data_IF_307864918086
#
_entry.id   IF_307864918086
#
_cell.length_a   1.000
_cell.length_b   1.000
_cell.length_c   1.000
_cell.angle_alpha   90.00
_cell.angle_beta   90.00
_cell.angle_gamma   90.00
#
_symmetry.space_group_name_H-M   'P 1'
#
loop_
_entity.id
_entity.type
_entity.pdbx_description
1 polymer ?
#
# COMPACT_ATOMS: atom_id res chain seq x y z
N UNK A 1 -6.79 -28.63 -28.60
CA UNK A 1 -5.90 -27.91 -28.30
C UNK A 1 -6.08 -26.92 -27.76
N UNK A 2 -7.00 -26.40 -26.39
CA UNK A 2 -7.44 -25.03 -26.27
C UNK A 2 -6.49 -23.91 -26.04
N UNK A 3 -6.51 -22.90 -26.77
CA UNK A 3 -5.43 -22.05 -26.82
C UNK A 3 -6.02 -21.44 -25.50
N UNK A 4 -5.69 -21.41 -24.09
CA UNK A 4 -6.00 -20.51 -23.23
C UNK A 4 -5.36 -19.27 -23.74
N UNK A 5 -5.50 -17.97 -24.37
CA UNK A 5 -5.22 -16.99 -24.67
C UNK A 5 -5.39 -16.36 -22.79
N UNK A 6 -4.41 -16.44 -22.64
CA UNK A 6 -4.10 -15.45 -21.39
C UNK A 6 -4.28 -14.18 -21.87
N UNK A 7 -5.65 -13.45 -22.06
CA UNK A 7 -5.73 -11.79 -22.17
C UNK A 7 -5.22 -11.32 -21.02
N UNK A 8 -4.25 -10.11 -21.05
CA UNK A 8 -3.97 -9.07 -19.96
C UNK A 8 -5.14 -8.47 -19.56
N UNK A 9 -4.94 -8.67 -18.14
CA UNK A 9 -6.55 -7.66 -17.56
C UNK A 9 -6.30 -6.41 -18.47
N UNK A 10 -7.60 -5.65 -18.79
CA UNK A 10 -7.61 -4.15 -19.52
C UNK A 10 -6.78 -3.06 -18.76
N UNK A 11 -6.27 -2.22 -19.11
CA UNK A 11 -5.71 -1.06 -18.74
C UNK A 11 -6.99 -0.16 -18.56
N UNK A 12 -6.31 0.60 -17.27
CA UNK A 12 -7.39 2.14 -17.05
C UNK A 12 -7.53 2.91 -18.62
N UNK A 13 -8.38 3.77 -18.63
CA UNK A 13 -8.61 4.91 -19.77
C UNK A 13 -7.26 5.80 -19.19
N UNK A 14 -7.01 6.49 -20.24
CA UNK A 14 -5.94 8.03 -19.58
C UNK A 14 -6.59 9.08 -18.76
N UNK A 15 -7.71 9.23 -18.86
CA UNK A 15 -8.86 10.15 -18.01
C UNK A 15 -8.58 9.41 -16.71
N UNK A 16 -8.99 7.83 -16.63
CA UNK A 16 -9.16 7.08 -14.99
C UNK A 16 -7.95 7.45 -14.22
N UNK A 17 -6.38 7.20 -15.63
CA UNK A 17 -5.11 7.33 -14.90
C UNK A 17 -4.64 8.82 -14.27
N UNK A 18 -5.38 9.80 -14.88
CA UNK A 18 -5.02 11.39 -14.43
C UNK A 18 -5.56 11.65 -13.29
N UNK A 19 -7.14 10.97 -13.16
CA UNK A 19 -7.93 10.84 -12.06
C UNK A 19 -7.06 10.36 -10.78
N UNK A 20 -6.77 9.28 -11.18
CA UNK A 20 -6.28 8.55 -9.94
C UNK A 20 -4.35 9.21 -9.81
N UNK A 21 -3.82 10.10 -10.51
CA UNK A 21 -2.56 10.60 -10.19
C UNK A 21 -3.16 11.55 -9.14
N UNK A 22 -3.79 12.43 -9.58
CA UNK A 22 -4.54 13.51 -9.12
C UNK A 22 -4.58 13.20 -7.81
N UNK A 23 -5.42 12.03 -7.15
CA UNK A 23 -5.55 11.24 -6.07
C UNK A 23 -4.63 10.68 -5.19
N UNK A 24 -3.79 10.71 -5.93
CA UNK A 24 -2.44 10.15 -5.23
C UNK A 24 -1.55 11.49 -5.14
N UNK A 25 -1.27 12.18 -5.49
CA UNK A 25 -0.85 13.56 -5.15
C UNK A 25 -1.75 14.26 -3.89
N UNK A 26 -2.49 14.76 -4.16
CA UNK A 26 -4.04 14.68 -2.87
C UNK A 26 -3.55 13.80 -1.62
N UNK A 27 -3.74 12.49 -1.75
CA UNK A 27 -3.29 11.68 -0.28
C UNK A 27 -1.89 12.04 0.26
N UNK A 28 -0.70 11.66 -0.55
CA UNK A 28 0.71 12.24 -0.25
C UNK A 28 0.90 13.66 0.36
N UNK A 29 -0.01 14.89 0.14
CA UNK A 29 0.22 15.88 0.58
C UNK A 29 -0.34 16.09 1.94
N UNK A 30 -1.73 14.79 1.88
CA UNK A 30 -2.53 15.29 3.31
C UNK A 30 -1.66 14.28 4.26
N UNK A 31 -0.95 13.21 4.34
CA UNK A 31 -0.08 12.51 4.59
C UNK A 31 1.10 13.54 5.08
N UNK A 32 1.78 14.08 4.31
CA UNK A 32 2.61 15.05 4.90
C UNK A 32 2.49 16.15 5.80
N UNK A 33 0.95 16.79 5.56
CA UNK A 33 0.66 17.71 6.31
C UNK A 33 0.60 17.19 7.87
N UNK A 34 0.32 16.01 7.61
CA UNK A 34 -0.29 15.32 9.16
C UNK A 34 1.22 14.92 9.68
N UNK A 35 2.52 14.93 9.42
CA UNK A 35 3.89 14.75 9.27
C UNK A 35 4.14 13.59 8.86
N UNK A 36 3.42 12.45 8.40
CA UNK A 36 4.00 11.57 8.10
C UNK A 36 4.91 11.92 6.58
N UNK A 37 6.12 11.02 6.50
CA UNK A 37 6.74 10.89 5.18
C UNK A 37 5.85 10.43 4.20
N UNK A 38 5.56 10.88 3.41
CA UNK A 38 5.18 10.19 2.10
C UNK A 38 5.53 10.78 0.95
N UNK A 39 5.67 9.52 -0.12
CA UNK A 39 6.27 9.61 -1.24
C UNK A 39 5.05 8.72 -2.71
N UNK A 40 5.59 9.18 -4.14
CA UNK A 40 4.71 8.25 -4.84
C UNK A 40 6.01 7.72 -5.36
N UNK A 41 5.85 6.36 -6.05
CA UNK A 41 6.51 5.41 -6.78
C UNK A 41 7.73 4.74 -5.83
N UNK A 42 8.43 3.83 -7.21
CA UNK A 42 9.05 3.35 -6.56
C UNK A 42 10.51 3.67 -5.73
N UNK A 43 10.60 5.09 -5.63
CA UNK A 43 12.13 5.50 -6.21
C UNK A 43 12.84 5.61 -4.96
N UNK A 44 12.25 5.45 -3.49
CA UNK A 44 12.58 5.70 -2.25
C UNK A 44 12.88 4.77 -1.19
N UNK A 45 14.30 3.74 -0.79
CA UNK A 45 14.62 3.36 0.36
C UNK A 45 14.02 3.82 2.10
N UNK A 46 13.45 5.36 1.60
CA UNK A 46 13.26 5.86 2.77
C UNK A 46 11.67 4.60 3.56
N UNK A 47 11.84 5.22 4.69
CA UNK A 47 10.41 4.94 5.62
C UNK A 47 9.58 5.63 5.02
N UNK A 48 8.30 5.57 5.41
CA UNK A 48 6.85 6.13 4.22
C UNK A 48 6.26 6.07 4.20
N UNK A 49 5.13 6.42 3.94
CA UNK A 49 3.64 6.02 3.23
C UNK A 49 4.60 6.08 1.61
N UNK A 50 4.43 5.54 0.77
CA UNK A 50 4.12 4.82 -0.72
C UNK A 50 2.98 4.82 -0.62
N UNK A 51 3.01 6.10 -2.01
CA UNK A 51 1.61 6.14 -2.89
C UNK A 51 1.98 5.68 -4.14
N UNK A 52 1.19 4.48 -4.50
CA UNK A 52 0.94 4.12 -5.73
C UNK A 52 0.08 3.82 -6.36
N UNK A 53 -0.19 3.85 -7.81
CA UNK A 53 -1.06 4.09 -8.51
C UNK A 53 -1.40 2.97 -9.61
N UNK A 54 -2.18 2.38 -9.46
CA UNK A 54 -2.76 1.06 -10.23
C UNK A 54 -3.29 1.65 -11.77
N UNK A 55 -2.31 0.30 -12.68
CA UNK A 55 -2.53 0.84 -14.05
C UNK A 55 -3.88 0.07 -14.96
N UNK A 56 -4.14 -1.20 -13.74
CA UNK A 56 -5.16 -1.76 -14.04
C UNK A 56 -6.82 -1.62 -14.32
N UNK A 57 -7.76 -1.46 -15.02
CA UNK A 57 -9.26 -0.86 -15.06
C UNK A 57 -9.77 -1.29 -13.75
N UNK A 58 -9.53 -2.24 -12.95
CA UNK A 58 -10.29 -2.55 -11.24
C UNK A 58 -9.19 -2.07 -10.51
N UNK A 59 -8.08 -1.38 -10.86
CA UNK A 59 -7.40 -1.13 -9.71
C UNK A 59 -7.04 0.18 -9.13
N UNK A 60 -6.84 0.65 -8.23
CA UNK A 60 -6.78 2.28 -7.52
C UNK A 60 -5.65 3.05 -6.88
N UNK A 61 -5.89 3.53 -6.05
CA UNK A 61 -4.67 4.53 -5.26
C UNK A 61 -4.69 3.94 -4.36
N UNK A 62 -3.28 3.08 -4.04
CA UNK A 62 -2.89 2.20 -3.15
C UNK A 62 -1.64 3.00 -1.98
N UNK A 63 -1.84 2.95 -0.47
CA UNK A 63 -0.80 3.40 0.20
C UNK A 63 -0.26 2.54 0.99
N UNK A 64 0.84 2.09 1.29
CA UNK A 64 1.51 0.93 1.67
C UNK A 64 2.63 1.63 2.65
N UNK A 65 2.49 1.28 3.87
CA UNK A 65 3.73 1.60 4.85
C UNK A 65 5.07 0.95 4.47
N UNK A 66 6.25 1.71 4.29
CA UNK A 66 7.16 1.01 4.30
C UNK A 66 8.19 1.51 5.52
N UNK A 67 8.76 0.49 6.02
CA UNK A 67 9.80 0.21 6.99
C UNK A 67 10.96 0.09 6.38
N UNK A 68 11.69 0.73 7.91
CA UNK A 68 13.19 1.16 7.76
C UNK A 68 13.80 -0.63 6.86
N UNK A 69 14.49 -0.76 5.88
CA UNK A 69 15.30 -1.98 5.06
C UNK A 69 15.25 -2.80 6.43
N UNK A 70 16.27 -2.48 7.71
CA UNK A 70 16.27 -3.69 8.68
C UNK A 70 15.44 -4.13 9.01
N UNK A 71 14.67 -3.60 9.27
CA UNK A 71 12.91 -4.36 10.13
C UNK A 71 12.47 -5.55 8.57
N UNK A 72 12.48 -4.94 7.60
CA UNK A 72 11.91 -5.47 6.64
C UNK A 72 12.84 -6.80 6.34
N UNK A 73 13.86 -6.62 6.04
CA UNK A 73 14.87 -7.76 5.25
C UNK A 73 14.84 -8.71 6.64
N UNK A 74 15.34 -8.39 7.81
CA UNK A 74 15.49 -9.21 8.88
C UNK A 74 13.89 -10.41 9.08
N UNK A 75 12.54 -9.78 8.27
CA UNK A 75 11.42 -10.28 8.56
C UNK A 75 11.81 -11.42 7.10
N UNK A 76 12.35 -10.66 5.90
CA UNK A 76 12.29 -11.47 4.99
C UNK A 76 12.93 -12.96 5.06
N UNK A 77 14.14 -12.40 5.44
CA UNK A 77 14.83 -13.65 5.68
C UNK A 77 14.36 -14.78 6.58
N UNK A 78 13.89 -14.05 7.64
CA UNK A 78 13.68 -15.49 8.53
C UNK A 78 12.25 -16.40 7.98
N UNK A 79 11.29 -15.65 7.21
CA UNK A 79 10.52 -16.27 6.06
C UNK A 79 11.40 -17.29 5.05
N UNK A 80 12.12 -16.67 4.68
CA UNK A 80 12.79 -17.71 3.58
C UNK A 80 13.34 -19.16 4.19
N UNK A 81 13.76 -18.73 5.31
CA UNK A 81 14.82 -19.83 6.27
C UNK A 81 13.20 -20.90 6.54
N UNK A 82 12.52 -20.54 6.60
CA UNK A 82 11.09 -21.34 7.28
C UNK A 82 10.76 -21.51 8.74
N UNK A 83 9.41 -20.98 9.03
CA UNK A 83 9.00 -20.48 10.40
C UNK A 83 8.03 -21.08 11.08
N UNK A 84 8.24 -21.59 11.96
CA UNK A 84 7.01 -21.91 13.02
C UNK A 84 5.66 -21.37 13.44
N UNK A 85 4.87 -21.34 12.57
CA UNK A 85 3.98 -20.75 12.86
C UNK A 85 3.43 -20.63 14.05
N UNK A 86 3.28 -21.55 14.90
CA UNK A 86 2.92 -21.73 16.56
C UNK A 86 4.05 -20.69 17.07
N UNK A 87 5.33 -20.42 16.64
CA UNK A 87 6.04 -19.58 17.67
C UNK A 87 6.73 -18.25 16.50
N UNK A 88 6.27 -17.23 15.85
CA UNK A 88 6.68 -16.55 15.29
C UNK A 88 7.74 -15.84 16.03
N UNK A 89 9.20 -15.55 15.04
CA UNK A 89 10.53 -15.32 15.74
C UNK A 89 9.90 -13.93 16.13
N UNK A 90 10.08 -12.69 16.74
CA UNK A 90 9.91 -11.48 17.28
C UNK A 90 9.98 -10.54 16.40
N UNK A 91 11.36 -10.62 15.61
CA UNK A 91 10.85 -9.53 14.21
C UNK A 91 9.96 -9.43 13.46
N UNK A 92 9.67 -10.82 13.07
CA UNK A 92 8.04 -11.20 12.52
C UNK A 92 7.23 -10.49 12.93
N UNK A 93 7.21 -10.48 14.18
CA UNK A 93 5.33 -10.78 14.99
C UNK A 93 5.64 -8.78 15.42
N UNK A 94 6.67 -7.96 15.00
CA UNK A 94 7.15 -7.02 15.26
C UNK A 94 7.31 -5.95 13.95
N UNK A 95 7.63 -6.51 13.37
CA UNK A 95 7.12 -5.95 11.51
C UNK A 95 5.59 -6.36 11.37
N UNK A 96 5.11 -7.50 11.58
CA UNK A 96 3.41 -7.10 11.30
C UNK A 96 2.49 -6.14 12.34
N UNK A 97 3.07 -6.19 13.74
CA UNK A 97 2.21 -5.13 14.17
C UNK A 97 2.56 -3.32 13.96
N UNK A 98 4.23 -2.80 13.75
CA UNK A 98 4.33 -1.64 12.86
C UNK A 98 3.49 -1.74 11.70
N UNK A 99 3.63 -2.57 10.81
CA UNK A 99 2.59 -2.93 9.57
C UNK A 99 1.10 -2.23 10.01
N UNK A 100 0.48 -2.89 10.51
CA UNK A 100 -0.62 -2.96 11.03
C UNK A 100 -1.53 -1.66 11.73
N UNK A 101 -0.26 -1.17 12.82
CA UNK A 101 -0.49 0.36 13.12
C UNK A 101 -0.30 1.11 12.16
N UNK A 102 0.86 1.30 11.48
CA UNK A 102 0.89 2.26 10.49
C UNK A 102 -0.10 2.20 9.51
N UNK A 103 -0.46 0.90 9.07
CA UNK A 103 -2.18 1.05 8.07
C UNK A 103 -3.42 1.83 8.73
N UNK A 104 -3.23 1.38 10.13
CA UNK A 104 -4.41 2.14 10.72
C UNK A 104 -4.45 3.72 10.91
N UNK A 105 -3.37 4.29 11.04
CA UNK A 105 -2.80 5.28 11.29
C UNK A 105 -3.23 6.07 9.88
N UNK A 106 -2.66 5.48 8.94
CA UNK A 106 -2.81 6.20 7.62
C UNK A 106 -4.51 6.68 7.20
N UNK A 107 -5.01 4.69 7.65
CA UNK A 107 -6.50 5.27 7.28
C UNK A 107 -7.09 6.05 8.16
N UNK A 108 -6.81 6.39 9.63
CA UNK A 108 -7.43 7.28 10.00
C UNK A 108 -6.87 9.14 9.65
N UNK A 109 -5.97 9.24 9.26
CA UNK A 109 -5.77 10.30 8.56
C UNK A 109 -5.93 10.84 7.79
N UNK A 110 -6.27 9.63 6.49
CA UNK A 110 -6.63 10.18 5.34
C UNK A 110 -8.27 10.12 5.45
N UNK A 111 -8.59 9.57 6.29
CA UNK A 111 -10.17 9.74 6.62
C UNK A 111 -10.53 11.12 6.86
N UNK A 112 -9.71 11.46 8.02
CA UNK A 112 -10.17 12.59 8.84
C UNK A 112 -9.71 14.04 7.75
N UNK A 113 -8.82 13.84 6.52
CA UNK A 113 -8.78 14.61 5.58
C UNK A 113 -9.37 14.78 4.47
N UNK A 114 -10.89 14.16 4.36
CA UNK A 114 -12.07 13.87 3.69
C UNK A 114 -11.56 12.94 2.62
N UNK A 115 -11.06 11.88 2.86
CA UNK A 115 -10.81 10.93 1.69
C UNK A 115 -11.57 9.47 1.65
N UNK A 116 -12.58 8.77 0.80
CA UNK A 116 -12.82 7.89 1.12
C UNK A 116 -11.78 6.40 0.44
N UNK A 117 -11.44 6.08 1.92
CA UNK A 117 -10.63 5.30 2.05
C UNK A 117 -11.32 3.93 2.93
N UNK A 118 -10.30 3.31 2.79
CA UNK A 118 -10.55 0.95 3.45
C UNK A 118 -9.32 0.37 3.01
N UNK A 119 -9.51 -0.90 3.77
CA UNK A 119 -8.15 -2.12 3.88
C UNK A 119 -8.27 -2.48 2.63
N UNK A 120 -6.99 -2.53 1.91
CA UNK A 120 -7.29 -3.30 0.48
C UNK A 120 -7.60 -4.43 0.62
N UNK A 121 -8.00 -5.39 0.15
CA UNK A 121 -7.94 -6.95 0.26
C UNK A 121 -6.56 -7.51 0.29
N UNK A 122 -6.42 -7.89 1.59
CA UNK A 122 -5.46 -8.41 1.75
C UNK A 122 -4.65 -9.57 1.41
N UNK A 123 -5.44 -9.93 0.29
CA UNK A 123 -4.79 -11.36 -0.04
C UNK A 123 -3.82 -10.61 -1.72
N UNK A 124 -4.55 -9.26 -2.08
CA UNK A 124 -3.57 -9.11 -3.02
C UNK A 124 -2.57 -7.90 -3.13
N UNK A 125 -3.10 -7.40 -1.67
CA UNK A 125 -2.27 -5.86 -1.58
C UNK A 125 -1.77 -5.86 -0.16
N UNK A 126 -1.97 -6.75 0.66
CA UNK A 126 -1.69 -7.05 2.21
C UNK A 126 -1.81 -6.15 3.10
N UNK A 127 -1.15 -5.26 3.88
CA UNK A 127 -1.26 -4.36 4.35
C UNK A 127 -1.50 -2.99 3.81
N UNK A 128 -1.95 -2.77 2.44
CA UNK A 128 -2.52 -1.34 1.89
C UNK A 128 -3.94 -0.76 2.21
N UNK A 129 -3.37 0.28 2.70
CA UNK A 129 -4.98 1.13 2.71
C UNK A 129 -5.25 1.58 1.00
N UNK A 130 -6.37 1.38 0.40
CA UNK A 130 -7.27 1.49 -0.97
C UNK A 130 -7.37 3.19 -0.80
N UNK A 131 -7.25 4.13 -1.49
CA UNK A 131 -8.15 5.43 -1.76
C UNK A 131 -8.70 5.34 -2.51
N UNK A 132 -10.39 5.20 -2.52
CA UNK A 132 -11.23 5.67 -4.02
C UNK A 132 -11.83 7.15 -4.15
N UNK A 133 -11.16 7.97 -3.60
CA UNK A 133 -11.79 9.21 -4.18
C UNK A 133 -12.06 10.04 -2.70
N UNK A 134 -12.21 10.87 -3.02
CA UNK A 134 -12.76 12.55 -1.95
C UNK A 134 -13.72 11.61 -1.25
N UNK A 135 -14.12 12.13 -0.08
CA UNK A 135 -15.55 11.75 0.79
C UNK A 135 -16.53 12.47 0.34
N UNK A 136 -17.92 12.55 0.83
CA UNK A 136 -19.28 13.58 0.32
C UNK A 136 -18.97 14.65 1.05
#
# INVERSE_FOLDING_TARGET
MSQHGFDLPPTATRDVMDRRKELADRACDALTQAGLPAFQGTSQDAPGANVLVESLADGGVLVEWRTQEGLATAAANILEIGVDPTNLPYAIRHYETVQNCMRDAVLQILASAGFDVGKADAHTYGGAVHVKGVGP
#
